data_IF_363484463641
#
_entry.id   IF_363484463641
#
_cell.length_a   1.000
_cell.length_b   1.000
_cell.length_c   1.000
_cell.angle_alpha   90.00
_cell.angle_beta   90.00
_cell.angle_gamma   90.00
#
_symmetry.space_group_name_H-M   'P 1'
#
loop_
_entity.id
_entity.type
_entity.pdbx_description
1 polymer ?
#
# COMPACT_ATOMS: atom_id res chain seq x y z
N UNK A 1 -10.92 -18.13 9.00
CA UNK A 1 -9.44 -17.92 7.70
C UNK A 1 -8.49 -17.97 9.03
N UNK A 2 -7.50 -19.16 9.18
CA UNK A 2 -6.95 -19.49 9.95
C UNK A 2 -5.70 -18.68 9.75
N UNK A 3 -5.02 -18.54 10.62
CA UNK A 3 -4.02 -17.01 10.99
C UNK A 3 -2.57 -18.20 10.26
N UNK A 4 -2.75 -19.67 10.08
CA UNK A 4 -1.44 -20.07 9.53
C UNK A 4 -0.49 -20.15 8.24
N UNK A 5 -0.85 -19.36 7.11
CA UNK A 5 -0.67 -18.91 5.85
C UNK A 5 -0.58 -17.72 5.75
N UNK A 6 0.65 -16.87 6.37
CA UNK A 6 0.98 -15.44 6.33
C UNK A 6 2.46 -15.31 5.76
N UNK A 7 2.65 -14.93 4.58
CA UNK A 7 3.89 -15.25 3.99
C UNK A 7 4.51 -13.67 3.98
N UNK A 8 5.98 -13.71 4.82
CA UNK A 8 6.60 -12.00 4.51
C UNK A 8 7.94 -12.52 4.23
N UNK A 9 7.61 -11.33 2.44
CA UNK A 9 8.31 -11.82 1.84
C UNK A 9 9.36 -10.28 1.83
N UNK A 10 10.82 -10.40 2.73
CA UNK A 10 11.41 -9.33 2.52
C UNK A 10 12.22 -9.25 0.98
N UNK A 11 12.38 -8.18 0.42
CA UNK A 11 13.40 -8.09 -0.44
C UNK A 11 14.54 -6.73 -0.23
N UNK A 12 15.58 -6.95 -0.88
CA UNK A 12 16.64 -6.58 -0.24
C UNK A 12 17.63 -5.77 -1.61
N UNK A 13 17.44 -4.41 -1.58
CA UNK A 13 18.16 -3.99 -2.96
C UNK A 13 18.11 -4.82 -4.28
N UNK A 14 17.03 -4.93 -4.68
CA UNK A 14 16.17 -5.76 -6.38
C UNK A 14 16.98 -6.93 -6.32
N UNK A 15 18.16 -7.86 -5.53
CA UNK A 15 18.22 -8.92 -5.73
C UNK A 15 17.40 -9.90 -4.83
N UNK A 16 16.14 -10.60 -5.04
CA UNK A 16 15.57 -11.69 -4.56
C UNK A 16 16.34 -12.45 -4.02
N UNK A 17 16.43 -12.79 -2.66
CA UNK A 17 17.17 -14.03 -1.60
C UNK A 17 17.38 -13.08 -0.47
N UNK A 18 16.93 -14.00 0.80
CA UNK A 18 15.90 -15.17 0.78
C UNK A 18 14.75 -14.58 0.74
N UNK A 19 13.92 -15.74 0.85
CA UNK A 19 12.61 -15.84 1.17
C UNK A 19 11.94 -16.50 2.55
N UNK A 20 11.53 -15.82 3.53
CA UNK A 20 11.34 -15.70 4.93
C UNK A 20 9.73 -15.93 4.78
N UNK A 21 9.79 -17.49 5.74
CA UNK A 21 8.70 -17.78 5.65
C UNK A 21 7.67 -17.65 7.27
N UNK A 22 6.86 -17.57 7.59
CA UNK A 22 6.60 -17.28 8.83
C UNK A 22 5.36 -18.03 9.04
N UNK A 23 4.92 -18.78 10.08
CA UNK A 23 3.45 -19.26 10.02
C UNK A 23 2.70 -19.02 11.07
N UNK A 24 3.38 -19.10 12.00
CA UNK A 24 2.51 -18.69 13.40
C UNK A 24 2.64 -16.67 14.00
N UNK A 25 2.43 -16.20 14.42
CA UNK A 25 2.64 -15.02 15.55
C UNK A 25 3.70 -14.29 15.94
N UNK A 26 4.31 -15.26 16.46
CA UNK A 26 5.73 -15.33 17.11
C UNK A 26 6.82 -15.07 15.66
N UNK A 27 6.70 -15.91 14.60
CA UNK A 27 7.45 -16.16 13.44
C UNK A 27 7.70 -14.85 13.10
N UNK A 28 5.95 -14.14 12.48
CA UNK A 28 5.58 -12.96 12.12
C UNK A 28 6.32 -11.78 12.79
N UNK A 29 6.67 -12.17 14.68
CA UNK A 29 6.83 -10.42 14.82
C UNK A 29 8.57 -11.03 15.31
N UNK A 30 8.90 -11.90 15.44
CA UNK A 30 10.57 -12.02 15.14
C UNK A 30 10.86 -11.74 13.79
N UNK A 31 10.12 -12.06 12.55
CA UNK A 31 10.76 -11.78 11.34
C UNK A 31 10.56 -10.36 11.08
N UNK A 32 9.58 -9.75 11.25
CA UNK A 32 9.23 -8.39 11.34
C UNK A 32 10.32 -7.48 11.83
N UNK A 33 11.01 -7.92 13.08
CA UNK A 33 11.65 -7.32 13.43
C UNK A 33 13.24 -7.56 12.77
N UNK A 34 13.42 -8.76 12.49
CA UNK A 34 14.49 -8.83 11.47
C UNK A 34 14.72 -8.56 10.77
N UNK A 35 13.51 -7.94 9.56
CA UNK A 35 13.35 -6.98 8.86
C UNK A 35 13.68 -5.52 9.08
N UNK A 36 13.27 -5.22 9.87
CA UNK A 36 13.15 -3.64 10.72
C UNK A 36 14.16 -3.05 11.57
N UNK A 37 15.51 -3.85 11.50
CA UNK A 37 16.10 -3.45 12.27
C UNK A 37 17.13 -1.93 12.31
N UNK A 38 16.68 -1.05 13.52
CA UNK A 38 17.13 0.09 13.40
C UNK A 38 19.15 0.02 13.07
N UNK A 39 19.92 -0.74 13.45
CA UNK A 39 21.20 -0.67 12.87
C UNK A 39 21.42 -0.85 10.97
N UNK A 40 20.44 -1.15 10.53
CA UNK A 40 20.17 -1.79 8.84
C UNK A 40 20.72 -0.01 7.98
N UNK A 41 22.15 0.00 7.40
CA UNK A 41 22.40 1.16 7.03
C UNK A 41 22.18 1.43 6.01
N UNK A 42 21.32 0.04 5.10
CA UNK A 42 20.94 0.15 3.46
C UNK A 42 19.08 0.64 4.00
N UNK A 43 18.92 0.86 2.70
CA UNK A 43 17.64 1.43 2.22
C UNK A 43 17.02 -0.06 1.72
N UNK A 44 16.24 -0.68 2.81
CA UNK A 44 15.17 -1.43 2.22
C UNK A 44 13.41 -1.19 2.08
N UNK A 45 13.23 -1.85 1.06
CA UNK A 45 12.01 -2.33 0.82
C UNK A 45 11.76 -3.83 0.42
N UNK A 46 10.44 -4.18 0.93
CA UNK A 46 10.41 -5.57 0.83
C UNK A 46 8.39 -5.45 1.00
N UNK A 47 7.76 -6.74 0.54
CA UNK A 47 6.19 -6.89 0.45
C UNK A 47 6.08 -8.13 1.79
N UNK A 48 4.66 -7.85 2.19
CA UNK A 48 4.50 -8.41 3.09
C UNK A 48 2.94 -9.18 2.04
N UNK A 49 2.26 -10.29 1.95
CA UNK A 49 0.78 -10.52 1.81
C UNK A 49 0.58 -12.13 2.19
N UNK A 50 -0.45 -12.52 2.08
CA UNK A 50 -1.33 -13.92 2.65
C UNK A 50 -0.99 -14.71 1.22
N UNK A 51 -0.43 -16.10 1.52
CA UNK A 51 -1.12 -17.07 0.90
C UNK A 51 0.62 -17.80 0.38
N UNK A 52 0.00 -18.83 -0.38
CA UNK A 52 1.36 -20.00 -0.63
C UNK A 52 1.88 -18.66 -1.54
N UNK A 53 3.38 -18.73 -1.43
CA UNK A 53 3.62 -18.00 -2.48
C UNK A 53 4.39 -18.93 -3.51
N UNK A 54 3.34 -18.70 -4.81
CA UNK A 54 4.03 -18.98 -6.16
C UNK A 54 4.36 -17.85 -7.02
N UNK A 55 5.64 -17.88 -6.97
CA UNK A 55 6.22 -16.43 -7.29
C UNK A 55 5.79 -16.31 -8.88
N UNK A 56 5.66 -14.70 -8.84
CA UNK A 56 5.11 -14.86 -10.39
C UNK A 56 6.43 -15.02 -11.13
N UNK A 57 6.82 -16.17 -12.16
CA UNK A 57 6.99 -16.12 -12.99
C UNK A 57 6.20 -15.16 -14.09
N UNK A 58 6.36 -14.73 -15.05
CA UNK A 58 5.09 -14.39 -16.08
C UNK A 58 3.55 -15.03 -16.19
N UNK A 59 3.57 -15.67 -15.21
CA UNK A 59 2.08 -16.39 -15.47
C UNK A 59 1.87 -16.58 -13.36
N UNK A 60 2.89 -16.75 -12.88
CA UNK A 60 2.36 -16.83 -11.26
C UNK A 60 1.28 -15.61 -10.73
N UNK A 61 0.06 -15.28 -10.51
CA UNK A 61 -0.50 -14.97 -9.48
C UNK A 61 0.07 -14.50 -8.56
N UNK A 62 0.07 -12.88 -8.73
CA UNK A 62 0.25 -11.73 -7.37
C UNK A 62 -0.61 -12.39 -6.50
N UNK A 63 -0.14 -11.81 -5.62
CA UNK A 63 -1.88 -11.94 -3.91
C UNK A 63 -2.17 -10.68 -4.35
N UNK A 64 -3.64 -11.00 -4.28
CA UNK A 64 -4.85 -10.19 -4.56
C UNK A 64 -4.82 -8.85 -3.52
N UNK A 65 -3.85 -8.89 -2.33
CA UNK A 65 -3.80 -8.09 -1.48
C UNK A 65 -2.21 -8.37 -0.91
N UNK A 66 -1.55 -7.21 -0.90
CA UNK A 66 -0.28 -6.91 -0.12
C UNK A 66 0.07 -5.64 0.23
N UNK A 67 0.80 -5.64 1.16
CA UNK A 67 1.90 -4.44 1.74
C UNK A 67 3.44 -4.39 1.13
N UNK A 68 3.31 -3.03 0.82
CA UNK A 68 4.96 -2.70 0.31
C UNK A 68 5.42 -1.60 1.30
N UNK A 69 6.34 -2.00 1.78
CA UNK A 69 6.99 -1.44 2.50
C UNK A 69 8.39 -0.46 2.50
N UNK A 70 8.58 0.94 2.30
CA UNK A 70 10.58 1.23 2.46
C UNK A 70 10.21 1.41 3.72
N UNK A 71 11.53 1.16 4.11
CA UNK A 71 12.43 1.47 5.34
C UNK A 71 13.41 2.07 5.23
N UNK A 72 14.04 2.62 6.04
CA UNK A 72 15.55 3.21 6.56
C UNK A 72 15.79 4.05 7.16
N UNK A 73 16.77 3.65 8.48
CA UNK A 73 17.57 4.60 9.26
C UNK A 73 16.46 5.17 10.50
N UNK A 74 15.54 3.76 10.85
CA UNK A 74 14.77 3.98 11.96
C UNK A 74 13.21 4.33 11.08
N UNK A 75 13.37 4.36 10.23
CA UNK A 75 11.77 4.81 9.58
C UNK A 75 11.41 4.50 8.37
N UNK A 76 10.23 4.45 8.65
CA UNK A 76 9.58 3.66 6.99
C UNK A 76 8.21 3.99 6.55
N UNK A 77 7.68 3.49 5.49
CA UNK A 77 6.24 3.71 5.09
C UNK A 77 5.97 3.25 4.50
N UNK A 78 4.45 2.62 4.55
CA UNK A 78 3.30 1.24 4.06
C UNK A 78 2.72 1.73 2.88
N UNK A 79 2.89 1.11 1.79
CA UNK A 79 1.63 1.38 0.84
C UNK A 79 1.27 -0.20 0.70
N UNK A 80 -0.41 0.07 0.93
CA UNK A 80 -1.49 -0.75 0.45
C UNK A 80 -2.45 -1.39 -0.48
N UNK A 81 -2.11 -2.64 -0.87
CA UNK A 81 -2.85 -2.74 -2.61
C UNK A 81 -3.74 -4.09 -1.94
N UNK A 82 -5.03 -3.59 -2.64
CA UNK A 82 -6.21 -4.58 -2.99
C UNK A 82 -7.02 -4.58 -4.37
N UNK A 83 -6.49 -5.60 -5.00
CA UNK A 83 -7.09 -5.94 -6.42
C UNK A 83 -8.73 -6.69 -6.17
N UNK A 84 -9.23 -6.92 -4.99
CA UNK A 84 -10.67 -6.97 -4.53
C UNK A 84 -11.41 -6.21 -4.34
N UNK A 85 -11.28 -5.10 -4.50
CA UNK A 85 -11.70 -3.60 -4.58
C UNK A 85 -12.74 -3.34 -5.63
N UNK A 86 -13.96 -3.28 -5.68
CA UNK A 86 -14.81 -2.89 -6.64
C UNK A 86 -14.35 -1.99 -7.93
N UNK A 87 -14.97 -2.12 -8.99
CA UNK A 87 -14.10 -1.08 -9.88
C UNK A 87 -15.14 0.14 -9.38
N UNK A 88 -14.10 1.09 -9.43
CA UNK A 88 -14.97 2.39 -9.33
C UNK A 88 -14.44 2.89 -7.90
N UNK A 89 -13.76 2.01 -6.72
CA UNK A 89 -13.23 2.21 -5.17
C UNK A 89 -12.11 2.57 -5.50
N UNK A 90 -11.95 2.90 -4.44
CA UNK A 90 -9.88 2.94 -3.88
C UNK A 90 -8.98 1.22 -3.49
N UNK A 91 -8.15 1.59 -4.14
CA UNK A 91 -7.32 0.05 -4.11
C UNK A 91 -5.95 0.06 -4.16
N UNK A 92 -5.61 1.66 -3.98
CA UNK A 92 -4.67 1.52 -3.28
C UNK A 92 -4.21 2.44 -2.09
N UNK A 93 -3.51 2.42 -1.28
CA UNK A 93 -3.58 3.45 -0.34
C UNK A 93 -2.09 3.17 0.33
N UNK A 94 -1.83 5.01 1.38
CA UNK A 94 -0.43 4.59 2.18
C UNK A 94 -0.88 5.38 3.47
N UNK A 95 -0.13 4.75 4.33
CA UNK A 95 -0.55 4.89 5.39
C UNK A 95 0.09 6.42 6.03
N UNK A 96 -0.76 7.35 6.96
CA UNK A 96 -0.48 8.59 7.34
C UNK A 96 0.09 8.24 8.73
N UNK A 97 0.94 9.13 8.75
CA UNK A 97 1.35 9.50 9.73
C UNK A 97 0.47 10.81 10.63
N UNK A 98 0.40 10.12 11.71
CA UNK A 98 -0.48 11.62 12.60
C UNK A 98 0.29 12.92 12.85
N UNK A 99 1.76 12.93 13.02
CA UNK A 99 2.18 13.67 13.75
C UNK A 99 3.65 13.60 12.38
N UNK A 100 3.30 14.23 11.58
CA UNK A 100 5.01 14.44 10.81
C UNK A 100 5.76 14.87 10.93
N UNK A 101 6.78 14.27 10.49
CA UNK A 101 8.23 14.44 10.85
C UNK A 101 8.83 15.72 10.34
N UNK A 102 9.41 16.82 11.01
CA UNK A 102 9.78 17.91 10.60
C UNK A 102 10.97 17.34 9.58
N UNK A 103 11.98 16.67 9.72
CA UNK A 103 12.91 15.93 8.74
C UNK A 103 12.58 15.16 8.62
N UNK A 104 11.88 14.84 8.43
CA UNK A 104 11.12 13.69 7.75
C UNK A 104 12.94 12.53 6.65
N UNK A 105 13.66 11.48 7.09
CA UNK A 105 14.43 10.97 5.46
C UNK A 105 13.54 10.63 4.81
N UNK A 106 14.04 10.26 3.47
CA UNK A 106 13.75 9.74 2.08
C UNK A 106 13.28 8.30 2.47
N UNK A 107 12.05 8.04 1.74
CA UNK A 107 11.84 6.60 2.09
C UNK A 107 11.44 6.59 0.74
N UNK A 108 12.33 5.18 -0.01
CA UNK A 108 12.21 4.61 -1.02
C UNK A 108 10.81 3.54 -1.14
N UNK A 109 9.72 4.35 -2.15
CA UNK A 109 8.65 3.67 -2.45
C UNK A 109 9.24 2.30 -3.57
N UNK A 110 10.31 3.01 -4.65
CA UNK A 110 10.59 2.01 -5.72
C UNK A 110 11.77 2.48 -6.21
N UNK A 111 12.91 1.98 -5.43
CA UNK A 111 14.27 1.91 -5.91
C UNK A 111 15.08 1.95 -7.21
N UNK A 112 14.61 0.93 -8.45
CA UNK A 112 14.80 1.45 -9.64
C UNK A 112 14.34 2.56 -9.96
N UNK A 113 13.18 2.94 -9.62
CA UNK A 113 12.87 4.19 -10.04
C UNK A 113 12.50 5.57 -9.73
N UNK A 114 13.78 5.47 -8.37
CA UNK A 114 13.61 6.78 -7.51
C UNK A 114 12.14 7.56 -7.07
N UNK A 115 11.08 6.61 -7.13
CA UNK A 115 10.18 7.31 -6.48
C UNK A 115 9.93 6.67 -5.09
N UNK A 116 9.68 8.36 -4.10
CA UNK A 116 10.03 8.28 -2.73
C UNK A 116 8.22 8.25 -2.10
N UNK A 117 8.19 7.92 -0.82
CA UNK A 117 6.86 8.26 -0.50
C UNK A 117 6.75 9.49 -0.06
N UNK A 118 5.90 10.16 0.54
CA UNK A 118 5.89 11.82 0.84
C UNK A 118 5.90 11.89 2.18
N UNK A 119 6.98 12.73 2.93
CA UNK A 119 6.94 12.67 4.27
C UNK A 119 6.13 12.48 4.97
N UNK A 120 4.80 12.46 4.61
CA UNK A 120 3.19 12.68 5.89
C UNK A 120 2.88 11.30 5.55
N UNK A 121 3.87 10.33 5.20
CA UNK A 121 3.65 8.94 4.99
C UNK A 121 4.66 8.22 5.80
N UNK A 122 6.16 9.07 6.08
CA UNK A 122 6.76 8.33 6.72
C UNK A 122 6.99 8.22 8.66
N UNK A 123 6.58 6.57 8.71
CA UNK A 123 6.46 7.09 9.98
C UNK A 123 7.34 5.98 10.85
N UNK A 124 7.58 6.39 12.16
CA UNK A 124 8.50 5.92 13.44
C UNK A 124 8.46 4.51 13.40
N UNK A 125 9.73 3.65 13.97
CA UNK A 125 9.55 2.35 13.12
C UNK A 125 8.60 1.35 13.78
N UNK A 126 8.36 1.87 15.10
CA UNK A 126 7.80 1.00 16.22
C UNK A 126 5.93 1.21 15.73
N UNK A 127 5.38 2.30 15.05
CA UNK A 127 4.07 2.13 14.22
C UNK A 127 4.17 1.70 13.03
N UNK A 128 5.46 1.28 12.31
CA UNK A 128 5.79 1.34 10.92
C UNK A 128 5.53 -0.68 11.34
N UNK A 129 5.91 -1.38 12.81
CA UNK A 129 5.83 -2.65 12.82
C UNK A 129 4.73 -2.66 12.87
N UNK A 130 4.02 -1.92 13.99
CA UNK A 130 2.23 -2.30 14.04
C UNK A 130 1.68 -2.23 12.87
N UNK A 131 1.69 -1.77 11.64
CA UNK A 131 1.14 -1.79 10.64
C UNK A 131 1.40 -3.22 10.19
N UNK A 132 2.32 -3.74 9.93
CA UNK A 132 2.97 -5.10 9.53
C UNK A 132 2.19 -6.53 10.23
N UNK A 133 2.47 -5.77 11.52
CA UNK A 133 1.80 -7.08 12.57
C UNK A 133 0.28 -7.09 12.16
N UNK A 134 -0.28 -6.28 12.22
CA UNK A 134 -1.91 -5.58 11.65
C UNK A 134 -2.63 -6.92 10.60
N UNK A 135 -1.21 -6.37 9.41
CA UNK A 135 -1.63 -7.11 8.40
C UNK A 135 -1.44 -8.87 8.24
N UNK A 136 -0.35 -8.88 9.02
CA UNK A 136 0.46 -9.97 9.17
C UNK A 136 -1.09 -11.05 10.18
N UNK A 137 -1.85 -10.23 10.93
CA UNK A 137 -3.16 -10.93 11.94
C UNK A 137 -3.94 -11.11 11.16
N UNK A 138 -4.56 -9.84 9.91
CA UNK A 138 -6.15 -9.70 9.81
C UNK A 138 -5.82 -10.32 8.59
N UNK A 139 -4.81 -9.98 7.63
CA UNK A 139 -4.74 -9.85 5.95
C UNK A 139 -5.50 -8.84 5.76
N UNK A 140 -6.45 -7.81 5.89
CA UNK A 140 -6.95 -6.79 5.80
C UNK A 140 -6.36 -5.51 6.15
N UNK A 141 -6.82 -4.47 5.16
CA UNK A 141 -5.84 -3.10 5.96
C UNK A 141 -5.84 -2.96 6.92
N UNK A 142 -4.54 -2.43 7.62
CA UNK A 142 -4.34 -2.19 8.94
C UNK A 142 -5.44 -0.87 9.34
N UNK A 143 -5.86 -1.01 10.85
CA UNK A 143 -6.80 -0.19 11.39
C UNK A 143 -5.91 0.68 12.09
N UNK A 144 -4.59 0.39 12.66
CA UNK A 144 -3.81 0.91 13.46
C UNK A 144 -3.09 2.52 12.76
N UNK A 145 -3.47 3.29 11.79
CA UNK A 145 -2.99 4.05 11.41
C UNK A 145 -4.33 4.60 9.94
N UNK A 146 -4.10 5.95 10.14
CA UNK A 146 -5.27 6.76 8.76
C UNK A 146 -4.62 6.26 7.72
N UNK A 147 -5.39 5.97 6.63
CA UNK A 147 -4.93 6.02 5.34
C UNK A 147 -5.44 7.21 4.08
N UNK A 148 -4.42 7.58 3.39
CA UNK A 148 -5.00 7.76 2.10
C UNK A 148 -4.74 7.29 0.70
N UNK A 149 -6.06 7.63 0.08
CA UNK A 149 -6.18 6.87 -1.24
C UNK A 149 -5.29 7.52 -2.40
N UNK A 150 -4.86 6.62 -3.01
CA UNK A 150 -3.74 6.84 -4.22
C UNK A 150 -3.63 6.12 -4.98
N UNK A 151 -4.71 5.18 -5.77
CA UNK A 151 -5.41 4.85 -6.82
C UNK A 151 -5.26 6.33 -7.73
N UNK A 152 -4.83 6.19 -8.96
CA UNK A 152 -5.15 7.45 -10.17
C UNK A 152 -4.07 8.38 -9.82
N UNK A 153 -3.58 8.64 -8.65
CA UNK A 153 -2.92 9.95 -8.57
C UNK A 153 -1.36 9.00 -8.67
N UNK A 154 -0.54 10.05 -9.99
CA UNK A 154 0.64 9.90 -10.16
C UNK A 154 0.79 11.16 -9.66
N UNK A 155 1.50 11.27 -7.52
CA UNK A 155 1.99 12.34 -6.89
C UNK A 155 2.47 12.74 -7.06
N UNK A 156 2.30 14.16 -7.73
CA UNK A 156 3.12 15.08 -7.85
C UNK A 156 3.15 15.28 -6.93
N UNK A 157 5.06 15.62 -6.05
CA UNK A 157 4.95 15.90 -4.98
C UNK A 157 5.16 17.82 -5.10
N UNK A 158 4.36 18.65 -4.33
CA UNK A 158 5.02 20.43 -3.99
C UNK A 158 6.74 19.94 -3.69
N UNK A 159 7.05 21.36 -3.70
CA UNK A 159 8.68 21.85 -3.36
C UNK A 159 8.44 21.27 -2.06
N UNK A 160 7.55 20.67 -0.74
CA UNK A 160 7.56 20.66 0.48
C UNK A 160 7.22 18.97 0.37
N UNK A 161 7.71 17.89 -0.50
CA UNK A 161 6.81 16.74 -0.13
C UNK A 161 5.71 17.11 0.04
N UNK A 162 5.01 17.22 0.04
CA UNK A 162 3.15 17.50 0.48
C UNK A 162 2.97 17.05 -1.21
N UNK A 163 1.38 16.20 -0.60
CA UNK A 163 1.02 15.83 -1.93
C UNK A 163 0.05 16.89 -2.19
N UNK A 164 0.13 17.10 -3.65
CA UNK A 164 -0.67 18.14 -4.21
C UNK A 164 -1.93 17.29 -5.11
N UNK A 165 -2.87 17.72 -4.54
CA UNK A 165 -4.02 16.97 -4.86
C UNK A 165 -4.42 17.37 -7.04
N UNK A 166 -4.34 16.44 -7.69
CA UNK A 166 -4.27 17.37 -9.28
C UNK A 166 -5.81 17.58 -9.17
N UNK A 167 -6.02 19.00 -9.12
CA UNK A 167 -7.83 19.05 -9.56
C UNK A 167 -8.38 19.21 -10.82
N UNK A 168 -7.49 19.26 -12.16
CA UNK A 168 -7.38 18.74 -13.24
C UNK A 168 -7.63 17.16 -13.60
N UNK A 169 -7.33 16.42 -13.44
CA UNK A 169 -7.57 14.66 -13.20
C UNK A 169 -9.05 14.63 -12.90
N UNK A 170 -10.00 14.46 -13.49
CA UNK A 170 -11.41 14.02 -12.65
C UNK A 170 -10.95 12.22 -12.44
N UNK A 171 -11.51 12.00 -11.16
CA UNK A 171 -11.86 10.76 -11.06
C UNK A 171 -12.27 9.61 -12.33
N UNK A 172 -11.33 9.07 -12.66
CA UNK A 172 -11.41 8.21 -13.99
C UNK A 172 -12.25 7.36 -14.02
N UNK A 173 -13.49 8.05 -14.66
CA UNK A 173 -14.64 7.09 -14.86
C UNK A 173 -14.03 5.39 -14.98
N UNK A 174 -14.02 4.37 -14.39
CA UNK A 174 -13.58 3.23 -15.20
C UNK A 174 -14.43 2.90 -16.05
N UNK A 175 -14.21 2.96 -17.68
CA UNK A 175 -15.18 2.22 -18.89
C UNK A 175 -14.85 0.76 -18.83
N UNK A 176 -15.61 -0.19 -17.92
CA UNK A 176 -15.53 -1.50 -18.05
C UNK A 176 -16.38 -1.42 -19.07
N UNK A 177 -15.27 -2.33 -20.15
CA UNK A 177 -15.37 -3.19 -21.60
C UNK A 177 -15.66 -4.03 -21.68
N UNK A 178 -17.33 -4.82 -21.21
CA UNK A 178 -17.71 -5.81 -21.22
C UNK A 178 -18.19 -6.34 -22.70
N UNK A 179 -17.32 -6.50 -23.60
CA UNK A 179 -17.48 -7.37 -25.10
C UNK A 179 -17.31 -6.38 -25.68
N UNK A 180 -18.23 -5.74 -26.59
CA UNK A 180 -18.31 -4.76 -27.67
C UNK A 180 -19.05 -3.17 -27.37
N UNK A 181 -19.38 -3.07 -26.06
CA UNK A 181 -20.12 -2.04 -25.89
C UNK A 181 -19.45 -1.39 -24.41
N UNK A 182 -19.57 0.12 -24.46
CA UNK A 182 -18.97 1.17 -23.54
C UNK A 182 -20.13 1.14 -22.79
N UNK A 183 -19.99 0.94 -21.34
CA UNK A 183 -21.06 1.29 -19.95
C UNK A 183 -20.57 2.71 -19.49
N UNK A 184 -21.46 3.19 -19.46
CA UNK A 184 -21.25 4.78 -18.60
C UNK A 184 -22.02 4.44 -17.14
N UNK A 185 -21.45 4.05 -16.30
CA UNK A 185 -22.09 4.23 -14.76
C UNK A 185 -21.87 5.81 -14.34
N UNK A 186 -22.80 6.86 -14.19
CA UNK A 186 -23.00 8.08 -13.46
C UNK A 186 -22.94 7.67 -12.01
N UNK A 187 -22.35 7.57 -11.07
CA UNK A 187 -22.40 7.76 -9.55
C UNK A 187 -23.37 8.90 -9.21
N UNK A 188 -24.42 8.09 -8.46
CA UNK A 188 -25.56 8.86 -7.97
C UNK A 188 -24.65 9.84 -7.00
N UNK A 189 -25.83 10.77 -7.25
CA UNK A 189 -25.37 11.92 -6.09
C UNK A 189 -26.70 12.55 -5.71
N UNK A 190 -26.90 12.65 -4.64
CA UNK A 190 -28.03 12.87 -4.31
C UNK A 190 -28.76 14.28 -4.34
N UNK A 191 -30.15 14.19 -4.57
CA UNK A 191 -31.17 15.38 -5.27
C UNK A 191 -32.63 15.13 -5.25
N UNK A 192 -33.18 16.24 -4.31
CA UNK A 192 -34.77 15.66 -4.21
C UNK A 192 -35.65 16.09 -5.66
N UNK A 193 -36.69 15.31 -6.16
CA UNK A 193 -38.06 15.09 -6.59
C UNK A 193 -38.39 16.70 -7.31
N UNK A 194 -38.63 17.09 -8.69
CA UNK A 194 -39.58 18.11 -9.00
C UNK A 194 -39.79 17.09 -10.37
N UNK A 195 -41.29 17.01 -10.44
CA UNK A 195 -42.02 16.48 -11.57
C UNK A 195 -42.26 17.96 -12.57
N UNK A 196 -42.29 18.77 -13.18
CA UNK A 196 -42.99 19.34 -13.80
C UNK A 196 -43.77 18.89 -15.72
N UNK A 197 -45.01 18.28 -15.40
CA UNK A 197 -45.85 17.58 -16.46
C UNK A 197 -45.95 19.12 -17.37
N UNK A 198 -45.86 19.15 -18.55
CA UNK A 198 -45.68 19.57 -19.95
C UNK A 198 -46.53 18.63 -20.60
#
# INVERSE_FOLDING_TARGET
MDIADRLVIGHHNGSVFPHLVADDENEHAWLVDALLREDNPTETWFHVWGGPATFPGPQGKRPRRWLRIGYHGGYGAAFFHDDLTPPGDDWAWIALNPDPLADAPSIFYDLPTPVIFPPVAVLPLDQLRDVILDWCRTGERPAGVRWLAVNSQVWDLDEHGEVVPDPARPRRTIHTVIGNQVVREHGWGTGRTRTSRG
#
